data_IF_051033857171
#
_entry.id   IF_051033857171
#
_cell.length_a   1.000
_cell.length_b   1.000
_cell.length_c   1.000
_cell.angle_alpha   90.00
_cell.angle_beta   90.00
_cell.angle_gamma   90.00
#
_symmetry.space_group_name_H-M   'P 1'
#
loop_
_entity.id
_entity.type
_entity.pdbx_description
1 polymer ?
#
# COMPACT_ATOMS: atom_id res chain seq x y z
N UNK A 1 -13.28 -15.99 -37.75
CA UNK A 1 -13.71 -15.69 -36.54
C UNK A 1 -14.72 -15.98 -35.92
N UNK A 2 -14.79 -16.66 -34.69
CA UNK A 2 -16.58 -17.04 -34.57
C UNK A 2 -16.47 -16.36 -33.53
N UNK A 3 -17.62 -15.64 -33.79
CA UNK A 3 -18.38 -14.47 -33.02
C UNK A 3 -18.86 -15.12 -31.71
N UNK A 4 -19.35 -14.66 -30.51
CA UNK A 4 -19.94 -14.95 -29.80
C UNK A 4 -21.40 -14.11 -28.96
N UNK A 5 -22.89 -14.09 -29.05
CA UNK A 5 -23.80 -12.83 -29.00
C UNK A 5 -24.14 -13.26 -27.74
N UNK A 6 -23.73 -11.47 -27.11
CA UNK A 6 -23.71 -11.73 -25.43
C UNK A 6 -24.88 -10.43 -25.33
N UNK A 7 -25.95 -11.06 -24.19
CA UNK A 7 -27.17 -10.17 -24.06
C UNK A 7 -26.97 -9.81 -22.62
N UNK A 8 -27.07 -7.96 -22.66
CA UNK A 8 -26.63 -7.43 -21.40
C UNK A 8 -27.25 -6.35 -21.15
N UNK A 9 -28.12 -6.06 -20.03
CA UNK A 9 -29.61 -5.42 -19.99
C UNK A 9 -30.36 -5.67 -20.72
N UNK A 10 -30.61 -4.47 -22.15
CA UNK A 10 -31.84 -4.84 -23.46
C UNK A 10 -31.07 -4.90 -24.61
N UNK A 11 -29.37 -5.29 -24.23
CA UNK A 11 -28.59 -4.47 -25.88
C UNK A 11 -27.87 -6.23 -25.86
N UNK A 12 -27.59 -6.55 -26.97
CA UNK A 12 -26.86 -7.70 -27.41
C UNK A 12 -25.59 -7.04 -28.45
N UNK A 13 -24.54 -8.05 -27.85
CA UNK A 13 -23.21 -7.24 -28.01
C UNK A 13 -22.56 -8.89 -29.11
N UNK A 14 -21.89 -8.52 -30.05
CA UNK A 14 -21.13 -9.29 -30.88
C UNK A 14 -19.69 -8.98 -30.31
N UNK A 15 -19.28 -10.27 -29.78
CA UNK A 15 -17.42 -10.57 -29.16
C UNK A 15 -17.04 -11.64 -30.42
N UNK A 16 -15.84 -11.28 -30.23
CA UNK A 16 -14.90 -12.57 -30.69
C UNK A 16 -14.69 -14.00 -29.91
N UNK A 17 -15.22 -15.04 -29.74
CA UNK A 17 -15.21 -16.09 -28.97
C UNK A 17 -13.87 -15.79 -28.69
N UNK A 18 -12.83 -16.00 -28.95
CA UNK A 18 -11.03 -15.88 -28.89
C UNK A 18 -10.55 -14.90 -27.84
N UNK A 19 -11.40 -13.83 -27.68
CA UNK A 19 -11.70 -12.65 -27.39
C UNK A 19 -12.25 -12.95 -25.52
N UNK A 20 -12.74 -13.68 -25.19
CA UNK A 20 -13.55 -14.21 -24.50
C UNK A 20 -13.22 -14.96 -23.28
N UNK A 21 -12.22 -16.19 -24.32
CA UNK A 21 -11.61 -17.57 -24.01
C UNK A 21 -10.22 -16.82 -23.09
N UNK A 22 -9.88 -15.85 -23.22
CA UNK A 22 -8.97 -15.42 -22.18
C UNK A 22 -9.24 -15.67 -20.56
N UNK A 23 -10.42 -15.41 -20.08
CA UNK A 23 -11.44 -16.00 -19.06
C UNK A 23 -11.65 -17.19 -18.69
N UNK A 24 -11.41 -17.94 -18.11
CA UNK A 24 -10.98 -19.41 -17.60
C UNK A 24 -13.05 -19.43 -17.58
N UNK A 25 -13.59 -18.52 -16.57
CA UNK A 25 -14.95 -18.37 -16.69
C UNK A 25 -15.70 -18.74 -18.30
N UNK A 26 -14.88 -17.90 -19.06
CA UNK A 26 -15.74 -17.61 -20.35
C UNK A 26 -15.34 -18.88 -21.05
N UNK A 27 -14.03 -19.82 -20.93
CA UNK A 27 -13.61 -20.77 -21.74
C UNK A 27 -14.04 -21.96 -21.02
N UNK A 28 -14.40 -22.46 -20.14
CA UNK A 28 -14.84 -23.61 -19.07
C UNK A 28 -16.63 -23.43 -19.93
N UNK A 29 -17.18 -22.42 -19.76
CA UNK A 29 -18.48 -21.97 -20.52
C UNK A 29 -18.23 -22.55 -22.07
N UNK A 30 -18.21 -22.07 -22.37
CA UNK A 30 -17.24 -22.74 -24.10
C UNK A 30 -17.19 -24.01 -24.04
N UNK A 31 -16.24 -24.34 -23.20
CA UNK A 31 -16.56 -25.95 -23.57
C UNK A 31 -17.05 -27.22 -22.94
N UNK A 32 -18.30 -26.35 -21.95
CA UNK A 32 -19.31 -26.91 -21.84
C UNK A 32 -20.26 -27.80 -22.95
N UNK A 33 -20.28 -28.94 -22.32
CA UNK A 33 -21.13 -30.09 -23.45
C UNK A 33 -22.41 -29.70 -24.17
N UNK A 34 -23.22 -28.44 -23.54
CA UNK A 34 -24.36 -27.78 -23.87
C UNK A 34 -24.41 -26.55 -24.66
N UNK A 35 -23.00 -25.95 -24.57
CA UNK A 35 -23.18 -24.87 -25.44
C UNK A 35 -22.56 -24.90 -26.97
N UNK A 36 -23.56 -24.99 -27.56
CA UNK A 36 -23.32 -25.45 -29.28
C UNK A 36 -24.27 -26.66 -29.99
N UNK A 37 -25.37 -27.13 -28.63
CA UNK A 37 -26.04 -28.29 -29.29
C UNK A 37 -27.53 -27.79 -29.37
N UNK A 38 -27.73 -26.69 -28.68
CA UNK A 38 -28.98 -25.92 -28.72
C UNK A 38 -29.14 -24.39 -29.36
N UNK A 39 -28.03 -23.84 -29.80
CA UNK A 39 -27.96 -22.56 -30.66
C UNK A 39 -27.75 -21.61 -29.69
N UNK A 40 -27.32 -21.78 -28.17
CA UNK A 40 -26.63 -21.17 -27.50
C UNK A 40 -25.50 -20.08 -27.71
N UNK A 41 -25.23 -19.37 -27.27
CA UNK A 41 -24.18 -17.93 -28.11
C UNK A 41 -24.42 -17.37 -29.55
N UNK A 42 -25.62 -17.61 -30.00
CA UNK A 42 -26.53 -16.89 -31.38
C UNK A 42 -27.14 -15.89 -31.33
N UNK A 43 -27.20 -14.96 -32.31
CA UNK A 43 -27.76 -13.94 -32.02
C UNK A 43 -29.28 -14.15 -31.70
N UNK A 44 -30.01 -15.23 -31.67
CA UNK A 44 -31.64 -15.49 -31.14
C UNK A 44 -31.32 -16.40 -30.46
N UNK A 45 -30.67 -16.75 -29.80
CA UNK A 45 -30.21 -17.16 -28.75
C UNK A 45 -29.01 -16.87 -27.66
N UNK A 46 -28.69 -15.20 -27.67
CA UNK A 46 -27.24 -14.77 -27.12
C UNK A 46 -27.30 -15.17 -25.50
N UNK A 47 -25.60 -15.12 -25.01
CA UNK A 47 -25.63 -15.59 -24.14
C UNK A 47 -26.15 -14.62 -22.82
N UNK A 48 -26.75 -14.60 -21.65
CA UNK A 48 -27.65 -13.76 -21.14
C UNK A 48 -26.67 -13.26 -19.73
N UNK A 49 -25.85 -12.23 -19.84
CA UNK A 49 -25.46 -11.64 -18.26
C UNK A 49 -26.06 -10.72 -17.43
N UNK A 50 -26.78 -11.12 -16.62
CA UNK A 50 -27.74 -10.76 -15.36
C UNK A 50 -27.13 -9.90 -14.54
N UNK A 51 -27.53 -8.63 -14.42
CA UNK A 51 -26.93 -7.59 -13.08
C UNK A 51 -25.72 -7.00 -13.94
N UNK A 52 -25.25 -7.25 -15.48
CA UNK A 52 -24.22 -6.64 -16.41
C UNK A 52 -24.67 -5.36 -16.32
N UNK A 53 -23.82 -4.08 -16.40
CA UNK A 53 -24.14 -2.93 -16.96
C UNK A 53 -23.60 -2.57 -18.88
N UNK A 54 -24.34 -2.41 -19.55
CA UNK A 54 -23.92 -2.41 -21.10
C UNK A 54 -22.63 -1.38 -21.22
N UNK A 55 -22.76 -0.37 -20.11
CA UNK A 55 -21.14 0.74 -20.44
C UNK A 55 -20.26 0.24 -20.09
N UNK A 56 -20.28 -0.79 -18.96
CA UNK A 56 -18.84 -1.58 -18.65
C UNK A 56 -18.11 -2.77 -19.31
N UNK A 57 -19.61 -3.26 -19.69
CA UNK A 57 -18.90 -4.09 -21.48
C UNK A 57 -18.66 -3.18 -22.39
N UNK A 58 -19.02 -2.33 -22.78
CA UNK A 58 -18.38 -1.58 -23.76
C UNK A 58 -17.17 -1.39 -23.72
N UNK A 59 -17.15 -0.64 -22.52
CA UNK A 59 -15.58 -0.27 -22.30
C UNK A 59 -14.41 -1.64 -21.57
N UNK A 60 -15.02 -2.99 -21.42
CA UNK A 60 -14.51 -3.79 -21.38
C UNK A 60 -14.22 -4.58 -23.20
N UNK A 61 -15.06 -4.38 -23.65
CA UNK A 61 -14.56 -4.55 -25.25
C UNK A 61 -13.68 -3.80 -25.81
N UNK A 62 -13.80 -2.91 -25.81
CA UNK A 62 -12.77 -1.36 -26.48
C UNK A 62 -11.15 -1.93 -26.09
N UNK A 63 -11.25 -2.41 -24.85
CA UNK A 63 -9.75 -3.04 -24.48
C UNK A 63 -9.58 -4.43 -24.54
N UNK A 64 -10.28 -5.41 -24.83
CA UNK A 64 -10.24 -6.79 -24.96
C UNK A 64 -9.90 -7.08 -26.28
N UNK A 65 -10.97 -7.06 -27.29
CA UNK A 65 -10.82 -7.28 -28.31
C UNK A 65 -9.12 -6.73 -29.11
N UNK A 66 -9.37 -5.04 -29.16
CA UNK A 66 -7.46 -4.98 -29.67
C UNK A 66 -6.01 -5.49 -29.11
N UNK A 67 -6.78 -6.10 -27.79
CA UNK A 67 -5.70 -6.83 -27.37
C UNK A 67 -5.14 -8.16 -27.90
N UNK A 68 -6.38 -9.08 -28.41
CA UNK A 68 -6.34 -10.32 -28.72
C UNK A 68 -6.75 -10.45 -30.29
N UNK A 69 -6.72 -9.63 -30.80
CA UNK A 69 -7.02 -9.32 -32.40
C UNK A 69 -5.46 -8.60 -32.74
N UNK A 70 -5.06 -7.87 -31.66
CA UNK A 70 -3.35 -7.61 -32.66
C UNK A 70 -4.22 -6.12 -33.14
N UNK A 71 -4.87 -5.49 -33.20
CA UNK A 71 -5.92 -4.18 -33.32
C UNK A 71 -4.82 -3.19 -32.48
N UNK A 72 -4.69 -1.98 -32.93
CA UNK A 72 -4.93 -0.99 -32.39
C UNK A 72 -5.50 -0.69 -30.93
N UNK A 73 -5.15 -0.51 -29.65
CA UNK A 73 -6.06 -0.02 -28.67
C UNK A 73 -6.45 1.45 -28.93
N UNK A 74 -7.95 2.04 -29.02
CA UNK A 74 -8.48 3.72 -29.13
C UNK A 74 -7.69 4.18 -28.54
N UNK A 75 -6.85 5.60 -29.08
CA UNK A 75 -6.38 6.36 -27.98
C UNK A 75 -6.84 7.68 -27.35
N UNK A 76 -8.45 7.50 -27.36
CA UNK A 76 -9.20 8.21 -26.35
C UNK A 76 -9.60 7.18 -25.49
N UNK A 77 -9.48 6.28 -24.68
CA UNK A 77 -10.29 5.49 -23.42
C UNK A 77 -10.39 6.75 -22.74
N UNK A 78 -11.14 6.82 -21.97
CA UNK A 78 -11.16 7.60 -20.51
C UNK A 78 -10.70 6.72 -19.61
N UNK A 79 -10.66 7.59 -18.12
CA UNK A 79 -10.36 6.48 -16.86
C UNK A 79 -11.41 5.78 -16.67
N UNK A 80 -13.06 5.88 -16.95
CA UNK A 80 -13.96 4.85 -16.41
C UNK A 80 -13.60 3.56 -17.44
N UNK A 81 -13.66 4.07 -18.67
CA UNK A 81 -13.36 2.95 -19.85
C UNK A 81 -12.12 1.98 -19.18
N UNK A 82 -11.57 2.29 -18.52
CA UNK A 82 -10.23 1.72 -17.69
C UNK A 82 -10.61 0.99 -16.37
N UNK A 83 -11.43 1.75 -15.62
CA UNK A 83 -12.14 1.61 -14.17
C UNK A 83 -13.20 0.09 -14.51
N UNK A 84 -13.77 0.51 -15.80
CA UNK A 84 -15.18 -0.58 -16.08
C UNK A 84 -14.14 -2.08 -16.59
N UNK A 85 -13.31 -1.57 -17.05
CA UNK A 85 -12.29 -2.50 -17.49
C UNK A 85 -11.67 -3.63 -16.79
N UNK A 86 -11.55 -2.47 -15.62
CA UNK A 86 -10.42 -3.35 -14.48
C UNK A 86 -11.63 -4.03 -13.86
N UNK A 87 -12.88 -3.32 -13.23
CA UNK A 87 -14.16 -4.16 -12.65
C UNK A 87 -14.42 -5.82 -13.74
N UNK A 88 -14.94 -5.83 -14.95
CA UNK A 88 -15.14 -6.87 -15.38
C UNK A 88 -13.56 -7.91 -15.21
N UNK A 89 -12.97 -7.37 -15.97
CA UNK A 89 -11.57 -8.33 -15.85
C UNK A 89 -11.11 -8.82 -14.36
N UNK A 90 -11.56 -8.30 -13.39
CA UNK A 90 -11.63 -9.10 -12.10
C UNK A 90 -12.24 -10.01 -12.20
N UNK A 91 -14.04 -9.27 -12.21
CA UNK A 91 -14.72 -10.81 -11.99
C UNK A 91 -14.63 -11.83 -12.63
N UNK A 92 -14.08 -11.85 -14.09
CA UNK A 92 -14.17 -12.58 -15.13
C UNK A 92 -12.59 -13.29 -15.07
N UNK A 93 -12.13 -13.01 -13.93
CA UNK A 93 -10.19 -13.43 -13.84
C UNK A 93 -9.77 -13.47 -15.37
N UNK A 94 -9.71 -12.58 -15.86
CA UNK A 94 -9.04 -11.74 -16.81
C UNK A 94 -7.76 -11.32 -16.94
N UNK A 95 -6.56 -12.18 -16.21
CA UNK A 95 -5.53 -10.98 -15.64
C UNK A 95 -4.57 -10.58 -17.02
N UNK A 96 -4.61 -10.80 -17.98
CA UNK A 96 -3.98 -10.06 -19.24
C UNK A 96 -4.68 -8.93 -19.41
N UNK A 97 -5.59 -8.73 -19.41
CA UNK A 97 -6.66 -7.22 -19.28
C UNK A 97 -6.53 -6.59 -18.07
N UNK A 98 -6.93 -7.01 -17.08
CA UNK A 98 -6.63 -6.86 -15.23
C UNK A 98 -5.64 -5.87 -15.54
N UNK A 99 -4.32 -6.40 -16.44
CA UNK A 99 -3.13 -5.86 -16.10
C UNK A 99 -3.26 -4.60 -17.02
N UNK A 100 -3.62 -4.34 -18.14
CA UNK A 100 -3.49 -3.69 -19.10
C UNK A 100 -4.57 -2.26 -18.73
N UNK A 101 -5.39 -2.67 -17.96
CA UNK A 101 -6.00 -1.83 -17.21
C UNK A 101 -5.82 -1.15 -16.36
N UNK A 102 -4.83 -1.48 -15.35
CA UNK A 102 -3.64 -1.11 -14.18
C UNK A 102 -2.93 -0.47 -15.20
N UNK A 103 -2.32 -0.83 -15.97
CA UNK A 103 -1.49 0.29 -16.77
C UNK A 103 -1.83 1.30 -17.19
N UNK A 104 -3.28 1.48 -18.18
CA UNK A 104 -4.19 2.51 -18.70
C UNK A 104 -4.53 3.22 -17.46
N UNK A 105 -4.78 2.93 -16.31
CA UNK A 105 -5.48 4.14 -15.46
C UNK A 105 -3.72 4.85 -14.49
N UNK A 106 -2.52 4.11 -14.91
CA UNK A 106 -2.01 4.51 -14.44
C UNK A 106 -0.93 5.28 -15.12
N UNK A 107 -1.61 5.11 -16.18
CA UNK A 107 -0.63 6.15 -17.67
C UNK A 107 -1.63 7.53 -17.61
N UNK A 108 -2.70 7.67 -16.66
CA UNK A 108 -3.76 8.99 -17.14
C UNK A 108 -3.24 9.80 -15.51
N UNK A 109 -2.70 11.02 -16.31
CA UNK A 109 -2.73 11.87 -15.05
C UNK A 109 -3.98 12.48 -14.92
N UNK A 110 -4.05 13.26 -12.86
CA UNK A 110 -4.88 13.74 -12.96
C UNK A 110 -6.50 13.42 -12.10
N UNK A 111 -5.87 11.64 -12.09
CA UNK A 111 -6.61 10.98 -10.97
C UNK A 111 -6.40 11.34 -9.61
N UNK A 112 -7.46 12.27 -8.49
CA UNK A 112 -6.76 12.07 -7.46
C UNK A 112 -6.82 10.98 -6.71
N UNK A 113 -5.38 10.13 -5.69
CA UNK A 113 -5.09 9.32 -5.30
C UNK A 113 -6.37 8.70 -3.98
N UNK A 114 -7.83 9.22 -3.68
CA UNK A 114 -9.03 8.88 -3.22
C UNK A 114 -9.34 7.67 -4.01
N UNK A 115 -9.52 7.34 -5.54
CA UNK A 115 -10.09 7.06 -6.41
C UNK A 115 -9.06 5.56 -6.81
N UNK A 116 -7.55 5.48 -6.09
CA UNK A 116 -6.51 4.56 -6.35
C UNK A 116 -6.80 3.98 -5.06
N UNK A 117 -6.96 4.34 -3.93
CA UNK A 117 -7.46 4.31 -3.05
C UNK A 117 -8.74 2.76 -2.86
N UNK A 118 -10.13 3.69 -3.58
CA UNK A 118 -11.12 3.15 -3.47
C UNK A 118 -11.25 2.11 -4.24
N UNK A 119 -10.64 2.01 -5.73
CA UNK A 119 -10.56 1.08 -6.78
C UNK A 119 -9.62 0.01 -5.92
N UNK A 120 -8.38 0.14 -5.23
CA UNK A 120 -7.22 -0.42 -5.00
C UNK A 120 -8.32 -1.57 -4.09
N UNK A 121 -8.91 -1.07 -3.20
CA UNK A 121 -9.58 -2.01 -1.95
C UNK A 121 -10.88 -2.75 -2.71
N UNK A 122 -11.45 -2.66 -3.59
CA UNK A 122 -12.41 -2.58 -4.39
C UNK A 122 -11.91 -4.06 -5.41
N UNK A 123 -10.94 -3.61 -5.94
CA UNK A 123 -10.10 -4.53 -7.16
C UNK A 123 -9.13 -4.98 -6.98
N UNK A 124 -8.83 -5.13 -5.38
CA UNK A 124 -7.74 -6.09 -5.33
C UNK A 124 -6.42 -5.45 -5.65
N UNK A 125 -6.30 -4.19 -5.79
CA UNK A 125 -4.59 -3.82 -6.27
C UNK A 125 -3.84 -3.47 -5.24
N UNK A 126 -2.81 -3.75 -5.29
CA UNK A 126 -1.77 -3.35 -3.59
C UNK A 126 -1.64 -2.19 -4.40
N UNK A 127 -0.57 -1.80 -5.02
CA UNK A 127 -0.18 -0.79 -5.19
C UNK A 127 -0.71 0.47 -5.31
N UNK A 128 -2.42 0.45 -5.41
CA UNK A 128 -3.70 1.21 -6.05
C UNK A 128 -3.64 1.94 -4.43
N UNK A 129 -3.93 0.41 -3.30
CA UNK A 129 -4.11 0.74 -1.76
C UNK A 129 -3.06 1.34 -1.16
N UNK A 130 -1.47 1.20 -1.73
CA UNK A 130 -0.73 1.60 -1.03
C UNK A 130 -0.30 3.25 -1.40
N UNK A 131 -0.17 3.66 -2.53
CA UNK A 131 -0.13 4.75 -3.02
C UNK A 131 -1.54 5.81 -2.73
N UNK A 132 -2.52 4.95 -2.93
CA UNK A 132 -3.79 6.12 -2.22
C UNK A 132 -4.04 6.47 -0.91
N UNK A 133 -3.62 5.18 -0.37
CA UNK A 133 -3.58 5.67 1.52
C UNK A 133 -2.22 6.79 1.95
N UNK A 134 -1.28 6.42 0.86
CA UNK A 134 0.17 7.10 1.24
C UNK A 134 -0.71 8.64 1.16
N UNK A 135 -0.95 8.94 -0.13
CA UNK A 135 -0.96 10.58 -0.09
C UNK A 135 -2.70 11.00 0.73
N UNK A 136 -3.47 10.20 1.22
CA UNK A 136 -4.43 10.45 1.69
C UNK A 136 -3.52 10.98 3.50
N UNK A 137 -3.00 9.55 4.05
CA UNK A 137 -2.19 10.01 4.86
C UNK A 137 -1.64 11.46 5.09
N UNK A 138 -0.63 11.60 3.90
CA UNK A 138 0.54 12.91 3.52
C UNK A 138 -0.67 13.75 4.13
N UNK A 139 -1.77 13.88 3.28
CA UNK A 139 -2.52 15.09 2.88
C UNK A 139 -3.41 15.54 4.73
N UNK A 140 -3.52 14.39 5.44
CA UNK A 140 -3.75 14.78 7.00
C UNK A 140 -2.80 15.08 7.58
N UNK A 141 -1.83 14.64 7.60
CA UNK A 141 0.03 15.60 8.41
C UNK A 141 0.01 16.63 7.43
N UNK A 142 -0.08 17.16 6.43
CA UNK A 142 0.66 18.70 5.50
C UNK A 142 -0.96 19.61 6.79
N UNK A 143 -0.21 19.99 7.82
CA UNK A 143 -1.69 21.10 8.74
C UNK A 143 -1.96 22.15 8.19
N UNK A 144 -1.77 22.57 7.20
CA UNK A 144 -2.13 23.62 6.38
C UNK A 144 -3.29 23.48 5.79
N UNK A 145 -3.77 22.28 5.59
CA UNK A 145 -5.47 22.07 5.23
C UNK A 145 -6.37 21.50 6.39
N UNK A 146 -6.10 22.40 7.34
CA UNK A 146 -6.54 21.75 8.48
C UNK A 146 -8.30 22.53 8.67
N UNK A 147 -8.43 23.10 7.56
CA UNK A 147 -10.05 23.56 7.63
C UNK A 147 -10.97 23.37 6.57
N UNK A 148 -10.60 22.42 6.01
CA UNK A 148 -11.46 22.08 4.77
C UNK A 148 -11.81 20.34 4.85
N UNK A 149 -10.57 19.66 5.21
CA UNK A 149 -11.09 18.53 6.07
C UNK A 149 -11.81 18.42 7.23
N UNK A 150 -12.09 19.21 7.88
CA UNK A 150 -12.78 19.57 8.94
C UNK A 150 -14.16 19.66 8.45
N UNK A 151 -15.12 18.07 8.80
CA UNK A 151 -16.31 17.91 8.11
C UNK A 151 -16.96 17.89 6.82
N UNK A 152 -16.10 18.42 5.45
CA UNK A 152 -16.67 17.34 4.39
C UNK A 152 -16.87 15.62 4.93
N UNK A 153 -17.39 15.07 5.44
CA UNK A 153 -17.17 13.44 5.35
C UNK A 153 -16.16 12.93 4.05
N UNK A 154 -15.20 12.00 4.68
CA UNK A 154 -15.36 11.49 3.46
C UNK A 154 -15.96 10.77 2.82
N UNK A 155 -16.43 11.17 1.94
CA UNK A 155 -17.55 11.23 0.94
C UNK A 155 -16.90 10.49 -0.43
N UNK A 156 -15.82 9.65 0.65
CA UNK A 156 -15.47 8.48 -0.10
C UNK A 156 -16.51 7.16 0.09
N UNK A 157 -16.50 6.31 -0.67
CA UNK A 157 -17.41 4.76 -0.30
C UNK A 157 -16.60 4.28 0.72
N UNK A 158 -15.54 4.72 1.29
CA UNK A 158 -14.52 3.71 2.02
C UNK A 158 -15.22 2.92 3.28
N UNK A 159 -14.97 2.07 3.40
CA UNK A 159 -15.47 1.04 4.81
C UNK A 159 -15.02 2.17 6.00
N UNK A 160 -15.68 2.29 7.01
CA UNK A 160 -15.17 2.89 7.86
C UNK A 160 -14.18 2.01 9.09
N UNK A 161 -13.85 0.66 8.65
CA UNK A 161 -12.32 0.05 8.70
C UNK A 161 -11.37 0.92 8.22
N UNK A 162 -11.65 0.67 6.81
CA UNK A 162 -10.27 1.39 5.75
C UNK A 162 -9.95 3.15 6.58
N UNK A 163 -11.34 4.15 6.57
CA UNK A 163 -10.81 5.25 7.72
C UNK A 163 -10.74 5.17 8.97
N UNK A 164 -10.55 3.97 9.71
CA UNK A 164 -10.05 4.03 11.46
C UNK A 164 -8.72 3.48 10.84
N UNK A 165 -8.32 2.52 9.69
CA UNK A 165 -7.15 2.58 9.10
C UNK A 165 -6.13 3.33 9.08
N UNK A 166 -6.67 4.35 8.11
CA UNK A 166 -5.62 5.50 7.76
C UNK A 166 -5.29 6.42 8.96
N UNK A 167 -6.53 6.71 10.40
CA UNK A 167 -6.24 7.79 10.99
C UNK A 167 -5.49 7.13 12.17
N UNK A 168 -5.07 5.13 12.06
CA UNK A 168 -3.96 5.21 12.95
C UNK A 168 -3.03 5.42 12.61
N UNK A 169 -2.73 4.88 11.37
CA UNK A 169 -1.32 5.46 10.66
C UNK A 169 -1.24 7.06 10.71
N UNK A 170 -2.28 7.89 10.31
CA UNK A 170 -1.96 9.52 11.10
C UNK A 170 -1.31 9.75 11.99
N UNK A 171 -2.12 9.32 12.80
CA UNK A 171 -1.38 8.86 14.58
C UNK A 171 -0.49 8.65 14.97
N UNK A 172 0.07 7.57 14.25
CA UNK A 172 1.15 6.58 14.47
C UNK A 172 2.44 7.38 13.73
N UNK A 173 2.50 8.32 12.43
CA UNK A 173 2.98 8.95 12.20
C UNK A 173 3.23 10.21 12.67
N UNK A 174 2.24 11.25 13.50
CA UNK A 174 2.46 12.45 14.26
C UNK A 174 2.40 12.09 15.86
N UNK A 175 2.46 11.26 15.80
CA UNK A 175 2.49 10.95 17.01
C UNK A 175 3.50 9.24 17.92
N UNK A 176 4.54 9.31 17.29
CA UNK A 176 4.89 7.65 17.75
C UNK A 176 5.47 7.63 18.72
N UNK A 177 4.74 8.11 19.67
CA UNK A 177 4.85 7.71 21.33
C UNK A 177 3.70 7.13 21.46
N UNK A 178 2.37 7.49 20.92
CA UNK A 178 1.20 6.64 21.79
C UNK A 178 0.58 5.01 21.22
N UNK A 179 1.42 4.39 20.41
CA UNK A 179 0.62 3.66 19.34
C UNK A 179 0.63 1.74 19.88
N UNK A 180 1.46 1.64 20.69
CA UNK A 180 2.11 0.57 21.21
C UNK A 180 1.26 -0.54 21.51
N UNK A 181 -0.05 -0.42 22.01
CA UNK A 181 -1.23 -0.97 22.44
C UNK A 181 -2.66 -0.82 21.63
N UNK A 182 -2.79 -0.61 21.00
CA UNK A 182 -4.08 -0.26 19.72
C UNK A 182 -3.37 -0.36 18.58
N UNK A 183 -4.02 -1.96 17.88
CA UNK A 183 -4.05 -2.74 16.43
C UNK A 183 -5.26 -2.38 16.72
N UNK A 184 -6.07 -1.94 15.66
CA UNK A 184 -7.28 -1.66 15.34
C UNK A 184 -8.23 -3.42 15.17
N UNK A 185 -8.02 -4.53 16.21
CA UNK A 185 -9.03 -4.95 16.95
C UNK A 185 -10.41 -4.72 17.06
N UNK A 186 -11.46 -5.27 16.36
CA UNK A 186 -12.97 -4.38 16.64
C UNK A 186 -13.33 -4.94 17.70
N UNK A 187 -13.07 -6.11 18.54
CA UNK A 187 -13.33 -6.59 19.30
C UNK A 187 -12.92 -6.27 20.87
N UNK A 188 -12.31 -5.22 21.22
CA UNK A 188 -11.70 -4.92 22.14
C UNK A 188 -12.20 -3.49 22.58
N UNK A 189 -12.33 -2.65 23.83
CA UNK A 189 -12.54 -1.29 24.27
C UNK A 189 -11.15 -1.16 24.28
N UNK A 190 -10.95 -0.04 23.89
CA UNK A 190 -9.45 0.92 23.82
C UNK A 190 -8.44 1.02 25.36
N UNK A 191 -7.93 0.28 25.25
CA UNK A 191 -6.92 0.12 26.68
C UNK A 191 -6.71 1.99 26.88
N UNK A 192 -6.44 2.50 28.31
CA UNK A 192 -5.90 3.49 29.36
C UNK A 192 -5.14 3.86 28.49
N UNK A 193 -4.12 5.09 27.89
CA UNK A 193 -2.83 5.13 27.72
C UNK A 193 -1.83 5.23 28.84
N UNK A 194 -0.93 4.60 28.39
CA UNK A 194 0.32 4.24 28.96
C UNK A 194 1.11 5.42 29.07
N UNK A 195 1.85 5.73 29.78
CA UNK A 195 2.97 6.39 29.58
C UNK A 195 3.85 6.18 29.10
N UNK A 196 3.90 6.62 27.49
CA UNK A 196 5.30 6.39 26.75
C UNK A 196 6.16 5.16 26.27
N UNK A 197 4.76 4.47 25.20
CA UNK A 197 5.36 3.14 24.50
C UNK A 197 6.72 3.01 23.76
N UNK A 198 6.71 4.21 22.24
CA UNK A 198 7.10 4.03 21.85
C UNK A 198 8.56 4.36 21.63
N UNK A 199 9.15 5.19 22.66
CA UNK A 199 10.91 5.55 22.98
C UNK A 199 11.33 4.48 23.22
N UNK A 200 11.93 3.30 21.83
CA UNK A 200 12.55 2.27 22.71
C UNK A 200 13.78 2.99 22.99
N UNK A 201 14.04 2.89 24.48
CA UNK A 201 14.93 3.01 24.94
C UNK A 201 16.44 2.16 25.31
N UNK A 202 17.21 2.43 24.43
CA UNK A 202 18.26 1.38 24.23
C UNK A 202 19.40 2.25 25.06
N UNK A 203 20.36 1.34 25.49
CA UNK A 203 21.75 2.27 25.56
C UNK A 203 22.48 2.45 24.16
N UNK A 204 23.19 3.49 24.08
CA UNK A 204 23.22 3.56 22.74
C UNK A 204 24.64 2.12 22.43
N UNK A 205 25.54 2.27 23.51
CA UNK A 205 25.85 0.70 23.63
C UNK A 205 25.32 -0.41 23.03
N UNK A 206 24.16 -0.69 22.86
CA UNK A 206 23.25 -1.86 22.16
C UNK A 206 22.99 -1.85 20.94
N UNK A 207 24.00 -0.44 19.98
CA UNK A 207 23.55 -0.79 18.84
C UNK A 207 24.61 -0.75 17.93
N UNK A 208 24.61 -2.71 16.92
CA UNK A 208 25.10 -3.52 16.59
C UNK A 208 25.24 -3.14 15.36
N UNK A 209 26.18 -3.23 14.52
CA UNK A 209 26.24 -3.51 13.03
C UNK A 209 25.92 -4.88 12.55
N UNK A 210 25.38 -4.91 11.51
CA UNK A 210 24.28 -5.63 11.12
C UNK A 210 24.92 -7.28 10.62
N UNK A 211 26.42 -6.96 10.10
CA UNK A 211 27.03 -7.88 9.52
C UNK A 211 27.48 -8.60 10.73
N UNK A 212 27.90 -8.85 11.95
CA UNK A 212 28.55 -9.03 13.08
C UNK A 212 28.92 -9.02 14.30
N UNK A 213 27.36 -8.22 14.49
CA UNK A 213 26.44 -7.70 15.83
C UNK A 213 27.84 -7.27 16.48
N UNK A 214 28.81 -6.78 15.82
CA UNK A 214 29.73 -5.61 16.48
C UNK A 214 29.91 -4.32 17.21
N UNK A 215 30.34 -3.94 18.24
CA UNK A 215 29.76 -2.15 18.31
C UNK A 215 30.35 -1.59 17.25
N UNK A 216 29.76 -0.42 16.70
CA UNK A 216 29.25 0.67 16.24
C UNK A 216 30.41 2.06 16.74
N UNK A 217 31.51 2.26 15.86
CA UNK A 217 31.87 3.57 16.04
C UNK A 217 31.04 4.00 15.81
N UNK A 218 30.77 5.68 16.15
CA UNK A 218 29.70 6.98 15.99
C UNK A 218 30.88 7.88 14.89
N UNK A 219 31.83 8.01 15.20
CA UNK A 219 32.42 9.12 14.20
C UNK A 219 33.28 9.09 13.02
N UNK A 220 33.26 7.97 12.63
CA UNK A 220 33.36 7.06 11.25
C UNK A 220 32.09 6.83 10.87
N UNK A 221 31.10 6.28 11.92
CA UNK A 221 30.02 5.11 10.92
C UNK A 221 30.31 3.95 10.86
N UNK A 222 31.64 3.76 11.63
CA UNK A 222 32.21 2.39 11.23
C UNK A 222 32.05 1.33 12.81
N UNK A 223 31.98 0.09 11.70
CA UNK A 223 31.91 -1.29 12.74
C UNK A 223 33.40 -1.50 13.61
N UNK A 224 33.36 -1.49 14.49
CA UNK A 224 34.81 -1.52 15.00
C UNK A 224 35.46 -2.54 15.25
N UNK A 225 34.96 -3.59 14.85
CA UNK A 225 35.73 -4.95 14.13
C UNK A 225 35.64 -5.18 12.51
N UNK A 226 34.49 -4.98 12.41
CA UNK A 226 34.50 -5.31 10.31
C UNK A 226 34.74 -4.10 9.98
N UNK A 227 35.43 -2.82 10.69
CA UNK A 227 35.58 -1.55 9.88
C UNK A 227 35.12 -0.65 8.62
N UNK A 228 33.50 -2.00 8.26
CA UNK A 228 32.29 -1.17 7.44
C UNK A 228 31.57 0.06 7.86
N UNK A 229 31.97 1.18 6.72
CA UNK A 229 31.53 2.33 7.42
C UNK A 229 29.73 2.25 6.67
N UNK A 230 29.02 2.67 7.55
CA UNK A 230 27.38 2.24 7.62
C UNK A 230 26.96 3.55 7.20
N UNK A 231 26.28 4.37 6.17
CA UNK A 231 25.25 5.29 6.04
C UNK A 231 24.05 5.63 6.55
N UNK A 232 24.18 6.76 6.88
CA UNK A 232 22.83 7.13 7.37
C UNK A 232 21.99 6.08 7.63
N UNK A 233 21.57 6.16 6.31
CA UNK A 233 19.95 5.17 5.48
C UNK A 233 19.99 3.76 6.33
N UNK A 234 21.54 3.19 6.69
CA UNK A 234 21.65 2.05 6.72
C UNK A 234 20.96 1.33 8.35
N UNK A 235 20.09 0.37 8.17
CA UNK A 235 19.76 -0.18 9.88
C UNK A 235 20.70 -0.95 10.27
N UNK A 236 20.75 -0.33 11.60
CA UNK A 236 21.70 -1.40 12.54
C UNK A 236 20.55 -2.08 13.53
N UNK A 237 21.17 -2.99 13.90
CA UNK A 237 20.55 -3.93 15.00
C UNK A 237 20.22 -3.33 16.72
N UNK A 238 19.57 -3.22 17.15
CA UNK A 238 19.44 -2.38 18.39
C UNK A 238 19.05 -3.86 19.29
N UNK A 239 20.13 -4.30 20.31
CA UNK A 239 19.84 -5.41 21.05
C UNK A 239 19.40 -5.09 22.76
N UNK A 240 17.88 -5.10 22.68
CA UNK A 240 17.75 -4.79 24.35
C UNK A 240 17.98 -6.51 24.88
N UNK A 241 18.83 -5.86 26.08
CA UNK A 241 19.21 -7.11 26.77
C UNK A 241 17.71 -7.96 27.57
N UNK A 242 16.42 -7.25 27.38
CA UNK A 242 15.00 -7.42 28.02
C UNK A 242 14.17 -8.27 26.65
N UNK A 243 14.79 -8.18 25.40
CA UNK A 243 14.13 -8.01 24.13
C UNK A 243 14.97 -9.29 23.51
N UNK A 244 14.48 -10.58 23.11
CA UNK A 244 15.15 -11.23 22.37
C UNK A 244 15.19 -11.29 20.89
N UNK A 245 14.79 -10.10 20.57
CA UNK A 245 14.38 -9.86 19.21
C UNK A 245 14.93 -8.01 18.78
N UNK A 246 16.33 -8.46 17.93
CA UNK A 246 16.72 -7.62 18.03
C UNK A 246 15.76 -6.56 16.74
N UNK A 247 15.92 -5.02 17.32
CA UNK A 247 15.08 -3.78 16.50
C UNK A 247 15.85 -3.39 15.46
N UNK A 248 15.57 -3.02 14.35
CA UNK A 248 16.69 -2.39 13.26
C UNK A 248 15.79 -0.89 13.61
N UNK A 249 16.84 -0.03 13.50
CA UNK A 249 16.73 1.31 13.68
C UNK A 249 17.55 1.85 12.49
N UNK A 250 17.56 2.95 11.92
CA UNK A 250 18.06 3.81 10.97
C UNK A 250 19.36 4.09 12.05
N UNK A 251 20.39 4.53 11.70
CA UNK A 251 20.95 5.36 12.60
C UNK A 251 20.80 7.01 12.36
N UNK A 252 20.20 7.28 11.33
CA UNK A 252 19.74 8.79 10.67
C UNK A 252 18.21 8.48 11.57
N UNK A 253 17.32 8.01 12.69
CA UNK A 253 16.48 7.93 13.27
C UNK A 253 16.68 8.22 14.92
N UNK A 254 18.34 7.92 15.63
CA UNK A 254 18.69 8.53 16.48
C UNK A 254 18.78 9.72 17.19
N UNK A 255 17.77 10.34 17.88
CA UNK A 255 17.65 12.05 18.10
C UNK A 255 17.60 12.01 19.64
N UNK A 256 18.51 13.39 19.42
CA UNK A 256 18.92 13.73 21.00
C UNK A 256 17.53 14.30 21.54
N UNK A 257 17.55 13.73 23.03
CA UNK A 257 16.01 14.12 23.70
C UNK A 257 15.78 15.69 23.70
N UNK A 258 17.10 16.46 24.28
CA UNK A 258 16.87 18.05 23.97
C UNK A 258 15.99 18.76 23.29
N UNK A 259 16.76 18.42 22.00
CA UNK A 259 16.23 19.14 20.70
C UNK A 259 15.77 17.89 19.39
N UNK A 260 15.46 16.87 19.54
CA UNK A 260 15.01 16.02 18.38
C UNK A 260 15.70 16.50 17.15
N UNK A 261 17.08 16.78 17.30
CA UNK A 261 18.35 16.82 15.85
C UNK A 261 19.13 15.47 16.11
N UNK A 262 20.27 15.03 15.01
CA UNK A 262 20.61 13.94 15.20
C UNK A 262 21.76 14.29 16.05
N UNK A 263 22.56 13.02 16.63
CA UNK A 263 23.06 12.89 17.37
C UNK A 263 24.56 12.25 17.00
N UNK A 264 25.64 13.41 16.48
CA UNK A 264 26.82 12.75 16.32
C UNK A 264 28.02 13.86 16.39
N UNK A 265 28.37 13.58 17.81
CA UNK A 265 29.76 14.00 18.35
C UNK A 265 30.55 13.16 18.99
N UNK A 266 31.11 12.41 19.18
CA UNK A 266 31.38 11.97 20.43
C UNK A 266 32.58 13.17 20.89
N UNK A 267 32.80 13.37 21.96
CA UNK A 267 33.86 14.06 22.74
C UNK A 267 34.73 13.14 23.43
N UNK A 268 35.71 13.66 24.13
CA UNK A 268 36.29 12.44 24.58
C UNK A 268 36.40 11.90 26.10
N UNK A 269 36.27 10.78 26.24
CA UNK A 269 36.25 9.76 27.17
C UNK A 269 34.88 9.03 27.96
N UNK A 270 34.20 9.71 28.04
CA UNK A 270 32.66 8.77 27.89
C UNK A 270 31.36 9.13 27.86
N UNK A 271 31.07 10.18 26.99
CA UNK A 271 29.66 11.17 26.29
C UNK A 271 29.97 11.34 24.77
N UNK A 272 28.54 10.90 24.70
CA UNK A 272 28.11 11.86 23.17
C UNK A 272 27.47 13.32 23.33
N UNK A 273 27.49 13.95 22.66
CA UNK A 273 27.36 15.72 22.51
C UNK A 273 26.20 15.46 21.41
N UNK A 274 25.25 15.94 21.45
CA UNK A 274 24.61 16.41 20.08
C UNK A 274 25.06 17.79 19.22
N UNK A 275 25.31 17.27 18.23
CA UNK A 275 25.67 18.60 17.01
C UNK A 275 24.77 19.45 17.32
N UNK A 276 23.51 19.78 17.77
CA UNK A 276 22.98 21.30 17.42
C UNK A 276 22.68 21.62 18.63
N UNK A 277 22.48 20.72 20.13
CA UNK A 277 22.37 21.68 20.91
C UNK A 277 23.55 21.76 22.22
N UNK A 278 24.64 20.73 21.77
CA UNK A 278 25.92 20.58 22.07
C UNK A 278 25.57 19.65 23.49
N UNK A 279 23.97 19.47 24.09
CA UNK A 279 23.89 18.73 25.54
C UNK A 279 24.66 17.40 25.47
N UNK A 280 25.21 17.02 26.46
CA UNK A 280 25.96 15.91 26.58
C UNK A 280 25.65 14.82 27.14
N UNK A 281 25.82 13.68 26.88
CA UNK A 281 24.79 12.13 27.46
C UNK A 281 25.73 11.24 27.45
N UNK A 282 25.89 10.45 28.59
CA UNK A 282 26.75 9.53 29.03
C UNK A 282 26.84 8.28 27.98
N UNK A 283 27.55 7.35 27.74
CA UNK A 283 27.34 6.26 27.28
C UNK A 283 26.52 4.91 27.52
N UNK A 284 26.11 5.25 28.27
CA UNK A 284 25.07 4.08 29.52
C UNK A 284 23.70 4.54 29.69
N UNK A 285 23.62 6.36 28.87
CA UNK A 285 22.34 6.81 29.45
C UNK A 285 21.22 5.99 28.08
N UNK A 286 20.31 6.01 28.71
CA UNK A 286 18.82 5.26 27.54
C UNK A 286 18.96 6.81 26.70
N UNK A 287 18.98 6.43 25.41
CA UNK A 287 18.66 7.69 24.29
C UNK A 287 16.87 6.97 23.63
N UNK A 288 16.29 8.01 23.79
CA UNK A 288 14.65 7.93 23.06
C UNK A 288 15.18 7.91 21.55
N UNK A 289 14.78 6.72 21.22
CA UNK A 289 14.87 6.67 19.53
C UNK A 289 13.12 6.50 19.36
N UNK A 290 13.01 7.77 18.82
CA UNK A 290 11.79 7.93 17.69
C UNK A 290 11.89 6.53 16.86
N UNK A 291 11.17 6.03 16.19
CA UNK A 291 11.30 4.99 15.18
C UNK A 291 10.13 5.42 14.63
N UNK A 292 11.37 6.32 13.11
CA UNK A 292 10.94 6.64 12.07
C UNK A 292 9.81 5.80 10.81
N UNK A 293 8.96 5.40 11.27
CA UNK A 293 7.70 4.69 10.38
C UNK A 293 8.13 4.85 9.04
N UNK A 294 8.38 3.95 8.14
CA UNK A 294 7.97 3.90 6.67
C UNK A 294 6.67 4.14 6.87
N UNK A 295 5.83 5.36 6.00
CA UNK A 295 4.20 5.39 5.97
C UNK A 295 3.77 4.14 5.10
N UNK A 296 4.98 3.92 3.95
CA UNK A 296 4.24 2.31 3.41
C UNK A 296 4.56 1.24 4.14
N UNK A 297 5.37 1.06 4.81
CA UNK A 297 5.45 -0.21 5.80
C UNK A 297 3.98 -0.03 6.96
N UNK A 298 3.88 1.10 7.71
CA UNK A 298 2.47 0.85 7.92
C UNK A 298 1.35 0.64 7.77
N UNK A 299 1.19 1.28 6.10
CA UNK A 299 -0.20 0.83 5.26
C UNK A 299 0.26 -0.54 4.89
N UNK A 300 1.09 -1.20 4.46
CA UNK A 300 1.07 -2.53 4.57
C UNK A 300 1.05 -3.36 5.79
N UNK A 301 1.11 -2.98 6.78
CA UNK A 301 0.80 -2.97 8.49
C UNK A 301 -1.06 -3.26 8.34
N UNK A 302 -1.36 -2.03 8.20
CA UNK A 302 -2.62 -1.38 9.05
C UNK A 302 -3.69 -2.38 7.29
N UNK A 303 -3.46 -2.32 6.43
CA UNK A 303 -3.98 -3.06 5.52
C UNK A 303 -3.29 -4.59 4.50
N UNK A 304 -2.83 -4.97 5.56
CA UNK A 304 -2.46 -6.75 5.51
C UNK A 304 -3.21 -7.52 4.92
N UNK A 305 -4.77 -7.47 5.63
CA UNK A 305 -5.78 -8.31 5.29
C UNK A 305 -5.99 -8.23 3.86
N UNK A 306 -6.23 -6.87 3.17
CA UNK A 306 -6.69 -6.84 1.96
C UNK A 306 -4.94 -6.58 0.67
N UNK A 307 -4.28 -6.51 1.49
CA UNK A 307 -3.22 -6.42 1.10
C UNK A 307 -2.99 -8.37 0.02
N UNK A 308 -2.88 -9.08 1.04
CA UNK A 308 -3.28 -10.86 0.81
C UNK A 308 -4.26 -11.03 -0.21
N UNK A 309 -5.13 -10.24 -0.13
CA UNK A 309 -6.17 -10.44 -1.41
C UNK A 309 -5.93 -10.16 -2.85
N UNK A 310 -5.30 -9.61 -3.03
CA UNK A 310 -4.69 -8.86 -4.44
C UNK A 310 -3.66 -9.57 -4.49
N UNK A 311 -3.92 -9.70 -6.13
CA UNK A 311 -3.30 -10.38 -6.99
C UNK A 311 -2.47 -9.49 -8.09
#
# INVERSE_FOLDING_TARGET
MTDVFLRIEDEILSVPRASLAISEVFDDMFQASHVGQSGESTRDNPIVLEGEKIADWRALIKVLVPMTTGGNMPTNLLIYDWRDSLKLATKYNMAPVRKRAIEGINGKDGYGYRHKLEWGLEYHVKSFIVEGAAEVVNSLLDSTLKLSLSMRPLTLPLSSQAIIKLLWIEKAMRYPESVQHSHPNPSRSWPEPSPNPLSIRFKYSSVKCRKNACPMSTEDRACLTCKHRHNEDETSVVTDWHVHCGIQVRLADIRCKQCSKSIYSKNWAAYYQCTTCKEKFHINQHFPVTRVYDINELIEEAFEEEIKLCY
#
